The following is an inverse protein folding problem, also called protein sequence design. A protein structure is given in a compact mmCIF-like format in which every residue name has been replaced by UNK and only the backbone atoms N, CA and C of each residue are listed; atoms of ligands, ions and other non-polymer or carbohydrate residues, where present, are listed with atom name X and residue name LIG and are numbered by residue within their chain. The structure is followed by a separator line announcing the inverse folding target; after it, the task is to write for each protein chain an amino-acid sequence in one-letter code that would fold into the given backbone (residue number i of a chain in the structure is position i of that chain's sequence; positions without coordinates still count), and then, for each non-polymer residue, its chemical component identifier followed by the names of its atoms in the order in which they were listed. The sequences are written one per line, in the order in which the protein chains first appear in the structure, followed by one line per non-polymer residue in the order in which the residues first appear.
data_IF_350871596197
#
_entry.id   IF_350871596197
#
_cell.length_a   1.000
_cell.length_b   1.000
_cell.length_c   1.000
_cell.angle_alpha   90.00
_cell.angle_beta   90.00
_cell.angle_gamma   90.00
#
_symmetry.space_group_name_H-M   'P 1'
#
loop_
_entity.id
_entity.type
_entity.pdbx_description
1 polymer ?
#
# COMPACT_ATOMS: atom_id res chain seq x y z
N UNK A 1 -8.29 8.25 -27.81
CA UNK A 1 -7.66 8.23 -26.40
C UNK A 1 -7.14 9.26 -25.75
N UNK A 2 -7.84 9.63 -24.70
CA UNK A 2 -7.02 9.82 -23.54
C UNK A 2 -6.75 9.54 -22.45
N UNK A 3 -6.21 10.06 -21.49
CA UNK A 3 -5.51 9.43 -19.99
C UNK A 3 -6.05 10.05 -19.15
N UNK A 4 -6.10 9.98 -17.77
CA UNK A 4 -6.55 10.85 -16.63
C UNK A 4 -5.80 9.73 -15.67
N UNK A 5 -5.42 10.81 -14.38
CA UNK A 5 -4.26 10.37 -13.37
C UNK A 5 -5.38 9.91 -12.09
N UNK A 6 -6.83 9.28 -12.35
CA UNK A 6 -7.50 9.17 -11.27
C UNK A 6 -7.10 7.93 -10.90
N UNK A 7 -6.84 7.56 -9.53
CA UNK A 7 -6.67 6.28 -8.78
C UNK A 7 -7.63 5.55 -8.45
N UNK A 8 -7.51 4.46 -8.85
CA UNK A 8 -8.16 2.94 -9.34
C UNK A 8 -7.64 1.74 -8.61
N UNK A 9 -8.79 1.03 -8.11
CA UNK A 9 -7.97 -0.72 -7.63
C UNK A 9 -8.12 -1.47 -8.64
N UNK A 10 -8.13 -2.59 -9.04
CA UNK A 10 -8.25 -3.74 -9.67
C UNK A 10 -9.50 -3.95 -9.25
N UNK A 11 -9.86 -4.10 -8.04
CA UNK A 11 -11.44 -4.54 -7.60
C UNK A 11 -12.39 -3.38 -8.41
N UNK A 12 -11.84 -2.16 -8.65
CA UNK A 12 -13.23 -1.39 -9.28
C UNK A 12 -13.71 -2.08 -10.63
N UNK A 13 -12.64 -2.65 -11.28
CA UNK A 13 -13.43 -2.88 -12.81
C UNK A 13 -15.00 -3.58 -12.39
N UNK A 14 -15.06 -4.38 -11.45
CA UNK A 14 -16.31 -5.78 -11.97
C UNK A 14 -17.56 -4.18 -11.71
N UNK A 15 -17.31 -3.69 -10.45
CA UNK A 15 -18.33 -2.44 -10.38
C UNK A 15 -18.68 -1.60 -11.96
N UNK A 16 -17.81 -1.28 -12.39
CA UNK A 16 -17.46 -0.07 -13.42
C UNK A 16 -17.73 -0.93 -14.39
N UNK A 17 -17.70 -2.42 -14.76
CA UNK A 17 -18.40 -2.83 -15.94
C UNK A 17 -19.77 -3.06 -15.37
N UNK A 18 -20.22 -3.41 -14.40
CA UNK A 18 -21.15 -3.73 -13.75
C UNK A 18 -22.83 -2.12 -14.28
N UNK A 19 -21.90 -0.99 -13.63
CA UNK A 19 -22.48 0.55 -13.97
C UNK A 19 -22.50 1.16 -15.41
N UNK A 20 -21.87 0.43 -16.56
CA UNK A 20 -21.61 0.78 -17.77
C UNK A 20 -22.39 -0.12 -18.44
N UNK A 21 -22.66 -1.22 -18.65
CA UNK A 21 -23.44 -2.40 -18.52
C UNK A 21 -25.09 -2.16 -18.43
N UNK A 22 -25.20 -1.10 -17.10
CA UNK A 22 -26.86 -1.81 -16.46
C UNK A 22 -27.19 -2.75 -15.28
N UNK A 23 -26.01 -3.74 -15.25
CA UNK A 23 -26.23 -4.98 -14.59
C UNK A 23 -25.40 -4.76 -13.21
N UNK A 24 -26.89 -4.80 -12.31
CA UNK A 24 -26.21 -4.52 -10.51
C UNK A 24 -25.22 -5.54 -10.68
N UNK A 25 -24.29 -4.46 -9.54
CA UNK A 25 -23.29 -5.30 -8.89
C UNK A 25 -23.27 -5.99 -7.72
N UNK A 26 -22.66 -7.39 -7.51
CA UNK A 26 -23.00 -7.89 -6.75
C UNK A 26 -22.81 -7.39 -4.76
N UNK A 27 -23.61 -7.53 -4.32
CA UNK A 27 -23.52 -7.19 -2.99
C UNK A 27 -22.35 -7.22 -2.02
N UNK A 28 -21.63 -8.21 -2.50
CA UNK A 28 -20.35 -8.41 -2.05
C UNK A 28 -19.08 -7.98 -2.80
N UNK A 29 -19.25 -7.20 -3.58
CA UNK A 29 -17.94 -5.91 -3.84
C UNK A 29 -17.71 -4.98 -2.67
N UNK A 30 -16.55 -4.73 -2.93
CA UNK A 30 -16.30 -3.35 -2.06
C UNK A 30 -15.50 -2.53 -3.13
N UNK A 31 -15.40 -2.38 -4.28
CA UNK A 31 -15.03 -2.21 -5.60
C UNK A 31 -16.07 -0.33 -5.65
N UNK A 32 -16.01 0.43 -6.37
CA UNK A 32 -16.16 1.54 -6.55
C UNK A 32 -16.10 1.59 -8.22
N UNK A 33 -17.29 1.68 -8.81
CA UNK A 33 -17.04 2.32 -10.53
C UNK A 33 -16.55 3.89 -10.48
N UNK A 34 -15.16 3.47 -11.41
CA UNK A 34 -14.51 4.79 -11.72
C UNK A 34 -15.17 5.19 -13.37
N UNK A 35 -16.56 4.52 -13.68
CA UNK A 35 -17.14 5.42 -14.98
C UNK A 35 -17.20 6.61 -15.11
N UNK A 36 -17.64 7.41 -14.04
CA UNK A 36 -17.30 9.04 -13.84
C UNK A 36 -16.13 9.51 -14.48
N UNK A 37 -14.70 8.98 -14.22
CA UNK A 37 -14.27 9.18 -14.51
C UNK A 37 -13.77 8.92 -16.41
N UNK A 38 -13.89 7.66 -16.41
CA UNK A 38 -14.04 7.21 -18.44
C UNK A 38 -14.83 8.28 -18.82
N UNK A 39 -15.93 8.91 -18.46
CA UNK A 39 -16.78 9.76 -19.04
C UNK A 39 -16.55 11.48 -18.98
N UNK A 40 -15.31 12.11 -18.12
CA UNK A 40 -15.01 13.07 -17.60
C UNK A 40 -16.24 13.85 -17.15
N UNK A 41 -17.14 13.05 -16.18
CA UNK A 41 -17.70 13.68 -15.24
C UNK A 41 -17.19 13.77 -13.53
N UNK A 42 -15.85 13.15 -13.96
CA UNK A 42 -14.72 13.40 -12.20
C UNK A 42 -13.19 12.99 -13.03
N UNK A 43 -12.47 13.81 -12.35
CA UNK A 43 -11.22 13.70 -12.37
C UNK A 43 -10.64 12.71 -11.75
N UNK A 44 -11.19 11.72 -10.79
CA UNK A 44 -11.19 10.32 -9.32
C UNK A 44 -12.11 10.38 -8.88
N UNK A 45 -12.21 8.57 -7.97
CA UNK A 45 -13.18 8.49 -7.60
C UNK A 45 -12.68 7.83 -6.38
N UNK A 46 -11.45 8.12 -5.76
CA UNK A 46 -10.20 7.92 -4.53
C UNK A 46 -9.51 8.84 -5.11
N UNK A 47 -9.02 9.45 -3.38
CA UNK A 47 -8.08 10.20 -3.02
C UNK A 47 -7.07 9.55 -2.41
N UNK A 48 -7.14 8.19 -2.00
CA UNK A 48 -6.46 7.35 -0.92
C UNK A 48 -6.18 6.02 -1.92
N UNK A 49 -5.06 5.54 -1.89
CA UNK A 49 -4.88 3.92 -2.50
C UNK A 49 -4.29 3.26 -1.16
N UNK A 50 -5.09 1.79 -0.52
CA UNK A 50 -4.57 1.24 0.29
C UNK A 50 -3.87 -0.09 -0.03
N UNK A 51 -2.63 -0.34 0.44
CA UNK A 51 -1.86 -1.91 -0.32
C UNK A 51 -1.95 -2.72 0.34
N UNK A 52 -1.65 -3.89 0.65
CA UNK A 52 -1.48 -5.27 1.78
C UNK A 52 -0.50 -5.99 1.13
N UNK A 53 0.60 -6.66 1.19
CA UNK A 53 1.43 -7.78 0.93
C UNK A 53 1.38 -8.30 1.81
N UNK A 54 1.61 -9.53 2.02
CA UNK A 54 1.85 -10.23 3.45
C UNK A 54 3.29 -11.44 2.79
N UNK A 55 3.24 -11.87 1.65
CA UNK A 55 4.23 -12.57 1.07
C UNK A 55 4.91 -13.67 1.78
N UNK A 56 4.12 -14.72 2.60
CA UNK A 56 4.46 -15.55 3.56
C UNK A 56 4.84 -15.07 5.20
N UNK A 57 5.08 -13.60 4.93
CA UNK A 57 5.33 -13.18 6.23
C UNK A 57 3.90 -12.25 7.07
N UNK A 58 3.83 -12.16 8.29
CA UNK A 58 3.14 -11.64 8.95
C UNK A 58 3.29 -10.41 9.87
N UNK A 59 3.01 -9.27 10.11
CA UNK A 59 1.88 -8.45 9.18
C UNK A 59 1.92 -8.47 7.63
N UNK A 60 3.48 -8.33 7.74
CA UNK A 60 3.60 -8.32 6.42
C UNK A 60 4.27 -7.01 6.00
N UNK A 61 3.92 -6.19 4.34
CA UNK A 61 3.77 -4.82 4.34
C UNK A 61 2.28 -4.22 3.44
N UNK A 62 2.27 -2.63 4.20
CA UNK A 62 1.45 -2.25 4.52
C UNK A 62 1.58 -0.75 3.65
N UNK A 63 0.73 -0.01 2.76
CA UNK A 63 1.32 0.93 2.26
C UNK A 63 -0.05 1.65 1.86
N UNK A 64 0.06 3.20 2.07
CA UNK A 64 -0.76 4.15 1.45
C UNK A 64 -0.04 5.19 0.57
N UNK A 65 -0.99 5.40 -0.42
CA UNK A 65 -0.88 6.40 -1.35
C UNK A 65 -1.97 7.67 -1.38
N UNK A 66 -1.40 8.68 -1.02
CA UNK A 66 -2.41 9.88 -1.20
C UNK A 66 -1.72 11.43 -1.90
N UNK A 67 -2.20 11.76 -3.19
CA UNK A 67 -1.93 12.44 -4.08
C UNK A 67 -0.25 11.86 -4.39
N UNK A 68 0.39 13.05 -4.22
CA UNK A 68 2.18 12.49 -4.45
C UNK A 68 2.76 12.01 -3.70
N UNK A 69 2.26 11.51 -2.21
CA UNK A 69 2.77 10.69 -0.93
C UNK A 69 2.45 9.59 -1.18
N UNK A 70 3.77 8.57 -0.98
CA UNK A 70 3.39 7.26 -0.41
C UNK A 70 3.93 6.98 0.92
N UNK A 71 3.63 5.77 1.71
CA UNK A 71 3.68 5.34 2.83
C UNK A 71 3.91 3.76 2.59
N UNK A 72 5.47 2.99 2.91
CA UNK A 72 5.09 1.93 2.93
C UNK A 72 5.48 1.51 4.26
N UNK A 73 5.08 0.86 4.91
CA UNK A 73 5.70 0.43 6.20
C UNK A 73 6.00 -1.84 6.26
N UNK A 74 7.00 -2.01 6.54
CA UNK A 74 7.80 -3.17 6.29
C UNK A 74 7.45 -3.81 7.73
N UNK A 75 6.67 -5.02 7.94
CA UNK A 75 7.06 -5.99 8.97
C UNK A 75 7.14 -7.12 8.84
N UNK A 76 8.11 -7.76 8.16
CA UNK A 76 8.59 -9.34 7.58
C UNK A 76 9.54 -9.74 8.50
N UNK A 77 9.08 -10.98 7.64
CA UNK A 77 10.43 -11.96 8.45
C UNK A 77 10.47 -11.67 9.88
N UNK A 78 9.23 -11.91 10.09
CA UNK A 78 9.29 -12.59 11.58
C UNK A 78 9.35 -11.20 12.67
N UNK A 79 9.43 -9.89 11.81
CA UNK A 79 9.83 -8.75 12.86
C UNK A 79 11.46 -8.67 12.49
N UNK A 80 11.85 -9.32 12.01
CA UNK A 80 13.27 -9.11 11.48
C UNK A 80 13.38 -7.54 10.68
N UNK A 81 13.03 -7.58 10.11
CA UNK A 81 13.07 -6.21 9.05
C UNK A 81 11.96 -5.15 9.47
N UNK A 82 11.74 -4.24 9.89
CA UNK A 82 10.97 -3.18 10.75
C UNK A 82 11.57 -1.94 10.10
N UNK A 83 10.40 -1.17 9.19
CA UNK A 83 11.11 -0.17 8.08
C UNK A 83 9.63 0.29 7.91
N UNK A 84 10.04 2.11 7.59
CA UNK A 84 9.41 2.69 6.93
C UNK A 84 9.79 3.42 5.80
N UNK A 85 8.77 3.40 4.62
CA UNK A 85 9.62 4.38 3.70
C UNK A 85 8.66 5.21 3.70
N UNK A 86 8.99 6.69 2.99
CA UNK A 86 8.19 7.61 2.27
C UNK A 86 8.70 7.85 1.38
N UNK A 87 7.75 8.56 0.47
CA UNK A 87 8.36 9.01 -0.72
C UNK A 87 7.15 10.01 -0.77
N UNK A 88 7.70 10.87 -1.58
CA UNK A 88 7.57 11.72 -2.88
C UNK A 88 7.50 11.63 -3.96
N UNK A 89 6.40 11.05 -4.74
CA UNK A 89 6.06 10.30 -6.03
C UNK A 89 6.20 11.80 -7.55
N UNK A 90 6.11 13.32 -7.14
CA UNK A 90 6.39 13.56 -8.22
C UNK A 90 8.02 14.15 -8.17
N UNK A 91 8.57 13.72 -6.84
CA UNK A 91 10.14 13.63 -7.23
C UNK A 91 10.70 12.36 -7.51
N UNK A 92 10.33 11.10 -7.35
CA UNK A 92 10.59 9.94 -6.96
C UNK A 92 9.75 8.75 -7.60
N UNK A 93 9.05 9.00 -8.96
CA UNK A 93 8.11 8.57 -9.22
C UNK A 93 7.83 6.74 -9.97
N UNK A 94 9.24 6.60 -9.36
CA UNK A 94 9.73 4.83 -9.28
C UNK A 94 10.23 4.39 -8.20
N UNK A 95 10.08 5.25 -6.78
CA UNK A 95 10.26 4.76 -5.47
C UNK A 95 11.58 4.49 -5.30
N UNK A 96 12.68 4.86 -6.42
CA UNK A 96 14.00 4.26 -5.95
C UNK A 96 14.26 4.71 -5.16
N UNK A 97 15.95 4.01 -4.33
CA UNK A 97 16.49 4.20 -2.98
C UNK A 97 17.81 4.32 -3.66
N UNK A 98 18.67 5.74 -3.40
CA UNK A 98 19.68 5.34 -3.80
C UNK A 98 20.71 4.14 -2.51
N UNK A 99 20.55 3.85 -1.36
CA UNK A 99 20.58 3.17 -0.73
C UNK A 99 20.54 1.60 -0.82
N UNK A 100 19.58 1.22 -1.71
CA UNK A 100 19.18 -0.33 -2.11
C UNK A 100 19.15 -0.66 -3.10
N UNK A 101 20.33 0.24 -3.93
CA UNK A 101 20.49 0.33 -5.12
C UNK A 101 21.81 -0.18 -5.83
N UNK A 102 22.30 -1.61 -4.90
CA UNK A 102 23.73 -2.21 -5.09
C UNK A 102 24.23 -2.41 -6.91
N UNK A 103 25.74 -2.04 -7.13
CA UNK A 103 25.77 -2.18 -8.47
C UNK A 103 25.36 -3.61 -9.02
N UNK A 104 24.76 -5.04 -8.49
CA UNK A 104 23.77 -5.22 -9.33
C UNK A 104 23.06 -5.60 -9.31
N UNK A 105 21.80 -4.97 -9.06
CA UNK A 105 20.85 -4.36 -8.83
C UNK A 105 20.73 -3.36 -10.06
N UNK A 106 21.72 -2.18 -9.97
CA UNK A 106 21.60 -1.55 -11.44
C UNK A 106 22.06 -2.26 -12.56
N UNK A 107 23.19 -2.95 -12.66
CA UNK A 107 23.31 -3.96 -13.70
C UNK A 107 22.28 -4.61 -13.98
N UNK A 108 21.53 -5.21 -14.01
CA UNK A 108 20.06 -5.66 -13.92
C UNK A 108 19.02 -5.20 -14.26
N UNK A 109 18.55 -3.82 -13.44
CA UNK A 109 17.51 -2.98 -13.79
C UNK A 109 17.80 -2.49 -15.00
N UNK A 110 19.22 -1.60 -15.13
CA UNK A 110 19.84 -0.73 -16.15
C UNK A 110 19.08 0.67 -15.06
N UNK A 111 18.37 0.94 -13.84
CA UNK A 111 18.05 2.00 -13.19
C UNK A 111 19.32 2.18 -12.08
N UNK A 112 19.43 3.70 -12.19
CA UNK A 112 20.34 4.36 -11.52
C UNK A 112 19.71 5.64 -10.60
N UNK A 113 19.40 5.09 -9.50
CA UNK A 113 18.63 6.35 -8.46
C UNK A 113 20.12 7.81 -8.50
N UNK A 114 19.26 8.81 -8.72
CA UNK A 114 19.89 9.74 -8.00
C UNK A 114 20.01 10.00 -7.05
N UNK A 115 21.19 10.71 -6.08
CA UNK A 115 21.65 11.22 -5.07
C UNK A 115 20.53 11.38 -4.11
N UNK A 116 19.97 12.32 -4.35
CA UNK A 116 18.76 12.94 -3.59
C UNK A 116 17.13 11.88 -3.65
N UNK A 117 17.76 9.85 -4.13
CA UNK A 117 16.50 9.81 -4.24
C UNK A 117 16.69 8.65 -3.03
N UNK A 118 16.26 8.70 -1.85
CA UNK A 118 16.45 8.50 -0.82
C UNK A 118 15.12 8.40 0.27
N UNK A 119 14.98 7.65 1.52
CA UNK A 119 14.07 7.58 2.16
C UNK A 119 13.58 8.60 2.88
N UNK A 120 12.26 9.24 2.59
CA UNK A 120 12.47 10.48 3.46
C UNK A 120 12.05 10.40 4.80
N UNK A 121 11.54 9.26 5.15
CA UNK A 121 10.97 8.55 6.77
C UNK A 121 12.06 9.00 7.81
N UNK A 122 12.89 9.21 7.37
CA UNK A 122 14.59 9.26 8.29
C UNK A 122 14.36 11.21 8.91
N UNK A 123 14.25 11.93 7.42
CA UNK A 123 14.48 13.22 7.50
C UNK A 123 13.79 14.07 8.08
N UNK A 124 14.16 14.26 9.09
CA UNK A 124 13.05 15.55 9.96
C UNK A 124 12.38 16.06 9.85
N UNK A 125 12.89 16.86 7.93
CA UNK A 125 11.47 17.98 7.82
C UNK A 125 11.12 17.68 7.15
N UNK A 126 10.31 16.14 6.98
CA UNK A 126 9.19 15.57 6.96
C UNK A 126 8.45 14.55 7.77
N UNK A 127 8.53 15.12 8.95
CA UNK A 127 8.12 14.70 10.23
C UNK A 127 6.50 14.17 10.48
N UNK A 128 6.41 15.72 9.87
CA UNK A 128 4.90 16.14 10.10
C UNK A 128 4.13 15.15 9.01
N UNK A 129 4.72 15.10 7.46
CA UNK A 129 4.03 14.28 6.60
C UNK A 129 4.37 12.90 6.86
N UNK A 130 5.09 12.56 7.73
CA UNK A 130 5.57 10.75 8.09
C UNK A 130 4.22 10.39 9.09
N UNK A 131 3.82 11.40 9.68
CA UNK A 131 3.03 11.41 11.09
C UNK A 131 1.51 11.01 10.05
N UNK A 132 0.95 12.20 9.36
CA UNK A 132 0.21 12.55 8.52
C UNK A 132 -0.27 11.34 7.59
N UNK A 133 0.70 10.69 7.42
CA UNK A 133 0.33 9.46 6.13
C UNK A 133 0.50 8.10 7.13
N UNK A 134 1.06 7.77 8.75
CA UNK A 134 0.92 6.90 9.38
C UNK A 134 -0.33 7.12 9.59
N UNK A 135 -0.89 8.24 9.76
CA UNK A 135 -2.17 8.37 10.62
C UNK A 135 -3.66 8.02 9.63
N UNK A 136 -3.18 7.99 7.75
CA UNK A 136 -4.10 8.20 7.37
C UNK A 136 -3.92 6.06 6.75
N UNK A 137 -2.32 5.75 7.03
CA UNK A 137 -2.32 4.00 7.13
C UNK A 137 -3.27 4.06 8.40
N UNK A 138 -3.19 4.01 9.69
CA UNK A 138 -3.70 3.57 10.24
C UNK A 138 -5.84 3.45 10.13
N UNK A 139 -6.17 4.72 9.36
CA UNK A 139 -7.57 4.67 9.23
C UNK A 139 -7.56 3.77 8.23
N UNK A 140 -7.19 3.31 7.17
CA UNK A 140 -7.15 2.76 6.10
C UNK A 140 -7.17 1.00 6.28
N UNK A 141 -6.53 0.41 7.22
CA UNK A 141 -6.29 -0.56 8.23
C UNK A 141 -7.52 -0.79 8.76
N UNK A 142 -7.86 0.27 8.93
CA UNK A 142 -9.71 0.26 9.81
C UNK A 142 -10.54 0.04 9.11
N UNK A 143 -10.44 0.87 8.02
CA UNK A 143 -11.63 0.86 7.07
C UNK A 143 -11.73 -0.27 6.05
N UNK A 144 -10.50 -1.24 6.01
CA UNK A 144 -10.31 -2.92 5.29
C UNK A 144 -10.49 -3.36 6.65
N UNK A 145 -10.86 -3.53 7.72
CA UNK A 145 -10.61 -4.41 8.90
C UNK A 145 -9.61 -5.02 8.52
N UNK A 146 -8.16 -4.62 8.75
CA UNK A 146 -7.01 -5.54 8.54
C UNK A 146 -6.50 -5.66 9.71
N UNK A 147 -6.48 -7.65 9.96
CA UNK A 147 -6.21 -8.11 10.67
C UNK A 147 -4.92 -8.16 12.01
N UNK A 148 -4.29 -7.28 10.78
CA UNK A 148 -2.62 -7.21 11.66
C UNK A 148 -2.73 -5.85 12.35
N UNK A 149 -1.73 -5.75 13.30
CA UNK A 149 -0.79 -4.44 14.09
C UNK A 149 0.37 -4.50 13.56
N UNK A 150 1.04 -3.25 12.86
CA UNK A 150 2.17 -3.03 12.74
C UNK A 150 2.94 -2.72 14.35
N UNK A 151 4.77 -3.13 14.05
CA UNK A 151 4.98 -3.02 15.79
C UNK A 151 5.08 -1.54 16.20
N UNK A 152 4.80 -0.70 15.75
CA UNK A 152 4.60 0.86 15.90
C UNK A 152 3.19 1.09 16.55
N UNK A 153 2.40 0.39 16.18
CA UNK A 153 0.75 1.32 16.16
C UNK A 153 0.51 1.26 17.29
N UNK A 154 -0.45 2.06 17.61
CA UNK A 154 -0.66 2.76 18.96
C UNK A 154 -1.28 1.81 19.77
N UNK A 155 -1.51 1.28 20.71
CA UNK A 155 -2.54 0.77 21.24
C UNK A 155 -3.74 1.68 21.69
N UNK A 156 -4.51 1.21 20.59
CA UNK A 156 -5.96 1.73 20.67
C UNK A 156 -7.08 1.37 21.12
N UNK A 157 -6.69 0.22 22.20
CA UNK A 157 -7.93 -0.85 22.65
C UNK A 157 -8.51 -1.66 21.55
N UNK A 158 -8.38 -1.92 20.42
CA UNK A 158 -8.39 -2.71 19.34
C UNK A 158 -7.85 -3.89 20.01
N UNK A 159 -8.58 -5.73 19.69
CA UNK A 159 -8.28 -6.91 19.79
C UNK A 159 -7.00 -7.00 18.53
N UNK A 160 -5.40 -7.82 19.51
CA UNK A 160 -4.91 -7.88 19.24
C UNK A 160 -5.33 -9.23 17.73
N UNK A 161 -5.82 -9.43 16.76
CA UNK A 161 -5.95 -10.68 15.73
C UNK A 161 -5.25 -11.77 16.63
N UNK A 162 -5.84 -13.15 17.12
CA UNK A 162 -5.33 -14.41 17.44
C UNK A 162 -4.84 -14.70 16.16
N UNK A 163 -3.79 -15.36 16.09
CA UNK A 163 -3.19 -16.09 15.29
C UNK A 163 -3.86 -16.82 14.29
N UNK A 164 -4.30 -17.01 12.80
CA UNK A 164 -5.19 -17.84 11.86
C UNK A 164 -5.23 -19.01 12.30
N UNK A 165 -6.24 -19.69 12.51
CA UNK A 165 -6.05 -21.22 12.77
C UNK A 165 -6.48 -21.86 11.41
N UNK A 166 -6.17 -21.17 10.55
CA UNK A 166 -6.02 -22.03 9.06
C UNK A 166 -4.27 -21.86 8.60
N UNK A 167 -3.72 -20.79 8.92
CA UNK A 167 -2.43 -20.71 8.61
C UNK A 167 -1.55 -22.20 8.96
N UNK A 168 -2.02 -22.67 7.94
CA UNK A 168 -1.52 -24.06 7.48
C UNK A 168 0.33 -24.32 7.79
N UNK A 169 0.93 -23.14 7.54
CA UNK A 169 2.50 -22.71 7.44
C UNK A 169 3.14 -22.49 8.95
N UNK A 170 4.46 -23.13 9.44
CA UNK A 170 5.09 -23.08 10.26
C UNK A 170 6.36 -21.59 9.81
N UNK A 171 6.80 -21.04 10.71
CA UNK A 171 8.22 -20.58 10.77
C UNK A 171 9.10 -20.82 9.72
N UNK A 172 9.55 -21.92 8.86
CA UNK A 172 10.57 -22.54 8.23
C UNK A 172 9.30 -22.49 6.97
N UNK A 173 8.43 -21.72 6.49
CA UNK A 173 7.65 -21.97 5.38
C UNK A 173 7.05 -23.13 5.07
N UNK A 174 7.61 -24.28 5.95
CA UNK A 174 6.56 -25.71 5.83
C UNK A 174 5.27 -25.70 6.19
N UNK A 175 4.47 -26.54 5.87
CA UNK A 175 3.50 -27.54 6.22
C UNK A 175 3.14 -27.74 7.86
N UNK A 176 2.71 -27.00 8.58
CA UNK A 176 2.06 -27.84 9.37
C UNK A 176 1.70 -29.00 9.79
N UNK A 177 2.64 -29.82 10.35
CA UNK A 177 1.86 -31.43 10.37
C UNK A 177 0.66 -31.55 11.46
#
# INVERSE_FOLDING_TARGET
GSRTDGNIYLLDVLDTICDITGVKAPETTEGTSFRPVLVGEKETVRDTLFGVYCGGTKPGMRAVKKGDWKLIQYDVLDGEIQEKQLFNLADNPHEYLAEHHAGGVVELTKAEPAKNQVNLADDPKYADKLTEMETLLLSEMRTYDDPYRLWDQPDDGLPVPQADPHNVWGKDGKLKK
#
